data_IF_677292821829
#
_entry.id   IF_677292821829
#
_cell.length_a   1.000
_cell.length_b   1.000
_cell.length_c   1.000
_cell.angle_alpha   90.00
_cell.angle_beta   90.00
_cell.angle_gamma   90.00
#
_symmetry.space_group_name_H-M   'P 1'
#
loop_
_entity.id
_entity.type
_entity.pdbx_description
1 polymer ?
#
# COMPACT_ATOMS: atom_id res chain seq x y z
N UNK A 1 21.07 -28.25 7.57
CA UNK A 1 20.28 -26.96 8.52
C UNK A 1 18.33 -27.57 8.47
N UNK A 2 17.72 -28.22 8.99
CA UNK A 2 16.42 -28.46 9.24
C UNK A 2 15.56 -27.25 9.48
N UNK A 3 15.38 -25.91 8.96
CA UNK A 3 14.35 -25.20 9.10
C UNK A 3 12.83 -25.75 9.72
N UNK A 4 12.70 -25.26 10.91
CA UNK A 4 11.57 -25.55 11.16
C UNK A 4 10.40 -25.33 10.78
N UNK A 5 8.93 -25.97 10.67
CA UNK A 5 8.01 -25.81 10.04
C UNK A 5 7.52 -23.85 10.39
N UNK A 6 7.96 -23.68 11.42
CA UNK A 6 7.40 -22.25 12.06
C UNK A 6 8.33 -21.16 11.58
N UNK A 7 9.32 -21.15 11.14
CA UNK A 7 10.26 -20.51 10.18
C UNK A 7 10.49 -21.05 8.85
N UNK A 8 9.95 -21.89 7.82
CA UNK A 8 9.42 -21.71 6.29
C UNK A 8 7.98 -21.48 6.51
N UNK A 9 6.91 -21.37 7.57
CA UNK A 9 5.74 -20.48 7.22
C UNK A 9 5.98 -19.46 7.19
N UNK A 10 6.77 -18.54 7.86
CA UNK A 10 7.48 -16.85 8.47
C UNK A 10 7.58 -16.58 6.72
N UNK A 11 8.43 -17.31 6.58
CA UNK A 11 9.39 -17.23 4.88
C UNK A 11 8.11 -16.89 3.85
N UNK A 12 7.44 -18.12 3.29
CA UNK A 12 6.39 -17.91 2.80
C UNK A 12 5.49 -16.98 2.96
N UNK A 13 4.76 -16.36 3.79
CA UNK A 13 3.93 -15.81 4.28
C UNK A 13 4.83 -14.25 3.67
N UNK A 14 6.21 -14.07 4.15
CA UNK A 14 6.74 -12.51 3.55
C UNK A 14 6.72 -12.88 2.37
N UNK A 15 7.25 -13.86 1.74
CA UNK A 15 7.54 -13.72 0.10
C UNK A 15 6.06 -13.47 -0.61
N UNK A 16 4.96 -14.15 0.18
CA UNK A 16 3.77 -13.78 -0.56
C UNK A 16 3.45 -12.08 -0.67
N UNK A 17 3.65 -11.82 0.93
CA UNK A 17 3.30 -10.31 0.87
C UNK A 17 4.37 -9.52 -0.76
N UNK A 18 5.72 -9.72 -0.41
CA UNK A 18 6.42 -9.18 -1.61
C UNK A 18 5.97 -9.19 -2.63
N UNK A 19 5.72 -10.32 -3.30
CA UNK A 19 5.42 -10.84 -4.33
C UNK A 19 3.60 -10.06 -4.43
N UNK A 20 2.84 -9.48 -3.66
CA UNK A 20 1.57 -8.89 -3.41
C UNK A 20 1.64 -7.26 -3.75
N UNK A 21 2.99 -7.22 -2.55
CA UNK A 21 3.04 -5.65 -3.03
C UNK A 21 3.71 -5.14 -4.65
N UNK A 22 4.33 -5.80 -5.32
CA UNK A 22 5.07 -6.07 -6.05
C UNK A 22 3.60 -6.03 -7.46
N UNK A 23 2.81 -6.78 -7.52
CA UNK A 23 1.73 -7.05 -8.13
C UNK A 23 0.73 -5.95 -7.96
N UNK A 24 0.48 -5.19 -6.82
CA UNK A 24 -0.28 -4.27 -6.76
C UNK A 24 0.25 -2.86 -7.39
N UNK A 25 1.53 -2.67 -7.09
CA UNK A 25 2.08 -1.69 -7.66
C UNK A 25 2.03 -1.34 -8.96
N UNK A 26 2.21 -2.56 -10.23
CA UNK A 26 1.83 -2.73 -11.24
C UNK A 26 0.65 -2.37 -11.78
N UNK A 27 -0.56 -3.11 -10.89
CA UNK A 27 -1.88 -2.86 -11.01
C UNK A 27 -2.18 -1.30 -10.86
N UNK A 28 -1.55 -0.45 -9.79
CA UNK A 28 -1.42 0.84 -9.56
C UNK A 28 -1.47 1.59 -11.07
N UNK A 29 -0.19 1.07 -11.60
CA UNK A 29 0.09 1.89 -13.19
C UNK A 29 -0.26 1.71 -14.26
N UNK A 30 -0.81 0.09 -14.39
CA UNK A 30 -1.62 -0.20 -15.24
C UNK A 30 -3.33 1.27 -15.02
N UNK A 31 -3.94 0.99 -13.83
CA UNK A 31 -4.97 1.50 -13.88
C UNK A 31 -4.48 3.27 -13.96
N UNK A 32 -3.60 3.65 -13.33
CA UNK A 32 -3.08 5.46 -14.14
C UNK A 32 -3.22 5.58 -15.80
N UNK A 33 -2.69 4.27 -16.18
CA UNK A 33 -2.38 4.74 -17.74
C UNK A 33 -4.29 4.27 -18.21
N UNK A 34 -4.99 3.46 -17.64
CA UNK A 34 -6.41 3.29 -18.09
C UNK A 34 -7.07 5.01 -17.71
N UNK A 35 -6.62 5.96 -16.73
CA UNK A 35 -7.21 6.86 -16.22
C UNK A 35 -6.79 7.85 -17.14
N UNK A 36 -5.43 7.57 -17.88
CA UNK A 36 -5.07 8.77 -18.50
C UNK A 36 -5.81 8.44 -20.08
N UNK A 37 -5.51 7.42 -20.49
CA UNK A 37 -6.68 7.03 -21.94
C UNK A 37 -7.73 8.15 -21.94
N UNK A 38 -8.70 7.32 -21.33
CA UNK A 38 -10.01 7.86 -20.97
C UNK A 38 -10.75 7.86 -19.80
N UNK A 39 -10.42 9.68 -19.12
CA UNK A 39 -10.45 9.96 -17.32
C UNK A 39 -12.32 9.85 -17.48
N UNK A 40 -13.26 10.32 -18.41
CA UNK A 40 -14.68 10.12 -18.39
C UNK A 40 -15.40 8.39 -17.91
N UNK A 41 -14.63 7.64 -18.80
CA UNK A 41 -14.93 6.33 -18.42
C UNK A 41 -14.48 5.77 -17.14
N UNK A 42 -13.28 6.20 -16.87
CA UNK A 42 -12.68 5.65 -16.00
C UNK A 42 -12.10 6.79 -14.32
N UNK A 43 -12.82 7.32 -14.30
CA UNK A 43 -12.90 8.24 -13.25
C UNK A 43 -12.99 7.80 -11.84
N UNK A 44 -13.73 6.75 -11.47
CA UNK A 44 -13.55 5.39 -10.56
C UNK A 44 -12.60 5.08 -10.29
N UNK A 45 -11.36 5.18 -11.57
CA UNK A 45 -9.99 4.18 -11.22
C UNK A 45 -8.94 5.22 -10.34
N UNK A 46 -9.40 6.89 -10.25
CA UNK A 46 -8.81 7.27 -9.05
C UNK A 46 -8.78 7.27 -7.47
N UNK A 47 -9.83 7.26 -7.32
CA UNK A 47 -10.10 6.72 -5.67
C UNK A 47 -9.41 5.15 -5.17
N UNK A 48 -9.58 4.55 -6.28
CA UNK A 48 -9.00 3.20 -6.16
C UNK A 48 -7.36 3.33 -6.36
N UNK A 49 -7.22 3.84 -7.13
CA UNK A 49 -5.59 3.95 -7.44
C UNK A 49 -5.14 4.05 -5.83
N UNK A 50 -5.77 5.26 -5.41
CA UNK A 50 -5.14 5.93 -4.31
C UNK A 50 -5.37 4.85 -2.74
N UNK A 51 -6.26 4.43 -3.09
CA UNK A 51 -7.24 3.00 -2.01
C UNK A 51 -5.87 2.02 -2.02
N UNK A 52 -5.10 1.48 -3.47
CA UNK A 52 -4.37 0.55 -3.44
C UNK A 52 -3.21 1.02 -3.19
N UNK A 53 -3.17 2.14 -3.34
CA UNK A 53 -1.82 2.72 -2.83
C UNK A 53 -1.90 2.83 -1.17
N UNK A 54 -2.37 3.24 -0.80
CA UNK A 54 -3.20 3.53 0.82
C UNK A 54 -2.85 2.46 1.46
N UNK A 55 -3.20 0.86 1.09
CA UNK A 55 -3.30 -0.13 1.30
C UNK A 55 -1.79 -0.67 1.95
N UNK A 56 -1.05 -0.56 0.49
CA UNK A 56 0.36 -0.89 0.51
C UNK A 56 1.07 -0.18 2.13
N UNK A 57 0.87 0.80 1.85
CA UNK A 57 1.95 1.91 2.77
C UNK A 57 1.15 1.73 4.24
N UNK A 58 0.18 1.12 4.48
CA UNK A 58 -0.41 0.87 5.86
C UNK A 58 -0.03 -0.28 6.21
N UNK A 59 -0.11 -1.66 5.39
CA UNK A 59 1.11 -2.75 5.42
C UNK A 59 2.32 -2.51 5.98
N UNK A 60 2.78 -1.61 5.02
CA UNK A 60 4.29 -1.80 4.72
C UNK A 60 4.74 -0.68 6.65
N UNK A 61 3.83 0.10 6.82
CA UNK A 61 3.92 0.81 8.21
C UNK A 61 4.27 -0.21 8.85
N UNK A 62 2.79 -1.18 9.63
CA UNK A 62 2.66 -1.82 10.61
C UNK A 62 3.35 -3.18 10.48
N UNK A 63 3.93 -3.57 9.57
CA UNK A 63 5.29 -4.66 9.44
C UNK A 63 6.33 -3.66 10.03
N UNK A 64 7.30 -2.66 9.75
CA UNK A 64 8.13 -1.70 10.39
C UNK A 64 7.57 -1.51 11.92
N UNK A 65 6.92 -1.33 12.32
CA UNK A 65 6.42 -0.69 13.65
C UNK A 65 6.40 -2.06 14.48
N UNK A 66 5.50 -3.15 14.20
CA UNK A 66 5.62 -4.58 14.69
C UNK A 66 6.96 -5.24 15.34
N UNK A 67 8.31 -4.94 13.78
CA UNK A 67 9.34 -5.98 14.46
C UNK A 67 10.07 -4.97 15.63
N UNK A 68 10.02 -5.56 16.78
CA UNK A 68 10.59 -4.69 17.86
C UNK A 68 12.32 -5.59 18.05
N UNK A 69 12.86 -4.85 17.69
CA UNK A 69 14.56 -5.07 17.40
C UNK A 69 15.45 -4.04 17.70
N UNK A 70 15.98 -3.62 18.64
CA UNK A 70 17.45 -2.77 18.64
C UNK A 70 17.75 -1.35 18.23
N UNK A 71 16.70 -0.51 17.10
CA UNK A 71 17.54 0.29 16.59
C UNK A 71 15.38 1.31 16.41
N UNK A 72 15.16 1.88 17.45
CA UNK A 72 13.70 1.99 18.26
C UNK A 72 13.30 3.42 17.71
N UNK A 73 14.25 4.10 17.67
CA UNK A 73 14.15 5.83 17.19
C UNK A 73 13.85 6.15 15.69
N UNK A 74 14.62 4.97 14.77
CA UNK A 74 15.02 5.03 13.18
C UNK A 74 13.49 4.60 12.94
N UNK A 75 13.51 3.63 13.00
CA UNK A 75 12.24 2.81 12.61
C UNK A 75 11.30 3.60 12.73
N UNK A 76 10.75 4.02 14.37
CA UNK A 76 9.47 4.72 14.47
C UNK A 76 8.65 5.88 13.13
N UNK A 77 9.85 6.74 13.28
CA UNK A 77 10.12 7.77 12.30
C UNK A 77 9.64 7.11 10.82
N UNK A 78 10.36 6.13 10.78
CA UNK A 78 9.77 5.48 9.18
C UNK A 78 8.22 5.02 9.20
N UNK A 79 7.98 3.80 10.26
CA UNK A 79 6.79 3.91 10.30
C UNK A 79 5.46 4.69 10.30
N UNK A 80 6.03 5.90 11.27
CA UNK A 80 5.12 7.21 11.04
C UNK A 80 5.22 7.86 9.44
N UNK A 81 6.00 7.62 8.79
CA UNK A 81 6.24 8.01 7.99
C UNK A 81 5.36 7.50 6.44
N UNK A 82 5.45 6.34 7.27
CA UNK A 82 4.09 5.05 5.79
C UNK A 82 2.96 4.96 6.13
N UNK A 83 2.77 5.65 7.64
CA UNK A 83 1.45 5.85 7.98
C UNK A 83 0.53 7.04 7.57
N UNK A 84 1.45 7.57 7.54
CA UNK A 84 1.60 9.46 7.47
C UNK A 84 0.79 9.30 5.38
N UNK A 85 1.72 8.67 5.12
CA UNK A 85 1.50 8.70 3.28
C UNK A 85 0.43 8.23 3.38
N UNK A 86 -0.55 6.70 3.80
CA UNK A 86 -1.30 6.08 3.82
C UNK A 86 -2.53 7.09 4.33
N UNK A 87 -2.60 7.44 5.26
CA UNK A 87 -3.63 8.70 5.78
C UNK A 87 -3.41 9.86 4.71
N UNK A 88 -2.37 10.79 4.19
CA UNK A 88 -2.63 11.10 2.95
C UNK A 88 -2.97 10.64 2.11
N UNK A 89 -2.93 9.71 1.30
CA UNK A 89 -3.42 9.16 0.31
C UNK A 89 -4.76 8.62 0.39
N UNK A 90 -5.33 8.32 1.67
CA UNK A 90 -6.68 8.13 1.62
C UNK A 90 -7.75 9.68 1.97
N UNK A 91 -6.74 10.48 2.06
CA UNK A 91 -7.63 11.91 2.10
C UNK A 91 -7.70 12.25 0.28
N UNK A 92 -6.69 11.93 -0.55
CA UNK A 92 -6.97 11.89 -1.96
C UNK A 92 -8.03 11.41 -2.58
N UNK A 93 -7.99 9.97 -1.76
CA UNK A 93 -9.43 8.63 -2.61
C UNK A 93 -10.50 9.46 -1.82
N UNK A 94 -11.02 10.19 -0.78
CA UNK A 94 -11.77 10.29 -0.70
C UNK A 94 -12.12 12.10 -1.55
N UNK A 95 -11.51 13.20 -1.71
CA UNK A 95 -11.62 13.95 -2.55
C UNK A 95 -11.69 13.44 -3.66
N UNK A 96 -11.12 12.49 -4.60
CA UNK A 96 -11.43 11.90 -5.97
C UNK A 96 -12.39 11.16 -5.99
N UNK A 97 -13.50 10.49 -4.81
CA UNK A 97 -14.62 10.14 -4.65
C UNK A 97 -15.64 10.95 -4.54
N UNK A 98 -15.08 12.29 -3.73
CA UNK A 98 -15.83 13.47 -3.84
C UNK A 98 -16.10 13.85 -5.24
N UNK A 99 -15.15 14.81 -5.90
CA UNK A 99 -14.68 15.31 -6.85
C UNK A 99 -16.14 14.72 -8.23
N UNK A 100 -16.13 13.11 -7.88
CA UNK A 100 -16.69 12.37 -9.00
C UNK A 100 -18.19 12.12 -8.74
N UNK A 101 -18.55 12.43 -7.33
CA UNK A 101 -19.81 12.80 -7.07
C UNK A 101 -20.45 14.38 -7.04
N UNK A 102 -19.70 15.24 -6.94
CA UNK A 102 -19.96 16.30 -7.25
C UNK A 102 -19.37 17.28 -8.83
N UNK A 103 -19.38 16.08 -9.34
CA UNK A 103 -19.15 17.22 -11.24
C UNK A 103 -18.48 16.23 -11.85
#
# INVERSE_FOLDING_TARGET
>A
MLMTEGQRKNRASRLKKETADIAAGLGIVIFSILVFINPDRYRLLFPVIFLMAAGINLVNGMDRMSTSGGRRAKKRRTGFLFLGLAAALLLMALFSAASILWG
#
